data_IF_472068343062
#
_entry.id   IF_472068343062
#
_cell.length_a   1.000
_cell.length_b   1.000
_cell.length_c   1.000
_cell.angle_alpha   90.00
_cell.angle_beta   90.00
_cell.angle_gamma   90.00
#
_symmetry.space_group_name_H-M   'P 1'
#
loop_
_entity.id
_entity.type
_entity.pdbx_description
1 polymer ?
#
# COMPACT_ATOMS: atom_id res chain seq x y z
N UNK A 1 13.66 -6.51 -12.74
CA UNK A 1 12.51 -7.38 -11.88
C UNK A 1 11.05 -7.96 -12.77
N UNK A 2 10.65 -8.73 -12.38
CA UNK A 2 9.85 -9.54 -13.30
C UNK A 2 8.57 -9.03 -12.65
N UNK A 3 7.30 -8.77 -13.31
CA UNK A 3 6.30 -8.06 -12.92
C UNK A 3 5.66 -9.19 -12.04
N UNK A 4 5.69 -10.52 -11.85
CA UNK A 4 5.08 -11.59 -10.90
C UNK A 4 6.81 -11.48 -9.36
N UNK A 5 7.25 -11.07 -9.62
CA UNK A 5 8.35 -10.97 -8.47
C UNK A 5 7.83 -9.46 -8.01
N UNK A 6 7.36 -8.01 -8.71
CA UNK A 6 6.64 -7.26 -8.46
C UNK A 6 5.39 -7.42 -7.43
N UNK A 7 4.59 -8.48 -7.96
CA UNK A 7 3.41 -8.46 -7.55
C UNK A 7 3.75 -9.11 -5.81
N UNK A 8 4.54 -10.03 -5.68
CA UNK A 8 5.07 -10.65 -4.54
C UNK A 8 5.84 -9.87 -3.50
N UNK A 9 6.39 -8.94 -3.69
CA UNK A 9 7.12 -7.98 -3.34
C UNK A 9 5.79 -7.07 -2.73
N UNK A 10 4.57 -6.59 -3.53
CA UNK A 10 3.52 -5.64 -3.53
C UNK A 10 2.76 -6.53 -2.06
N UNK A 11 2.92 -7.88 -2.03
CA UNK A 11 2.14 -8.99 -1.58
C UNK A 11 3.04 -8.46 0.51
N UNK A 12 4.18 -9.10 0.02
CA UNK A 12 4.90 -8.76 1.50
C UNK A 12 4.61 -7.45 2.01
N UNK A 13 4.93 -6.31 1.33
CA UNK A 13 4.69 -5.05 2.25
C UNK A 13 3.27 -4.73 2.66
N UNK A 14 2.31 -5.20 1.86
CA UNK A 14 0.99 -4.83 2.02
C UNK A 14 1.05 -6.16 3.24
N UNK A 15 1.19 -7.33 3.37
CA UNK A 15 0.95 -8.14 4.70
C UNK A 15 2.07 -7.57 5.68
N UNK A 16 2.84 -6.86 5.84
CA UNK A 16 4.10 -6.21 7.03
C UNK A 16 3.18 -5.19 7.37
N UNK A 17 2.17 -4.50 6.96
CA UNK A 17 1.25 -3.38 7.30
C UNK A 17 0.38 -3.52 8.02
N UNK A 18 -0.70 -4.54 7.30
CA UNK A 18 -1.13 -5.18 8.32
C UNK A 18 -0.81 -5.80 9.92
N UNK A 19 -0.29 -6.31 9.25
CA UNK A 19 0.80 -7.40 10.88
C UNK A 19 1.01 -6.39 11.85
N UNK A 20 1.70 -5.11 11.26
CA UNK A 20 2.06 -3.78 12.39
C UNK A 20 1.02 -2.93 12.84
N UNK A 21 -0.16 -3.05 12.24
CA UNK A 21 -1.16 -2.35 12.59
C UNK A 21 -2.44 -3.25 13.03
N UNK A 22 -1.86 -4.26 12.99
CA UNK A 22 -2.96 -5.33 13.71
C UNK A 22 -3.24 -5.02 15.65
N UNK A 23 -4.57 -4.89 16.03
CA UNK A 23 -5.08 -4.72 17.19
C UNK A 23 -4.47 -3.10 17.78
N UNK A 24 -4.40 -2.10 16.33
CA UNK A 24 -4.21 -0.93 16.54
C UNK A 24 -5.70 -0.02 16.18
N UNK A 25 -5.40 1.03 16.90
CA UNK A 25 -7.21 2.10 16.44
C UNK A 25 -6.63 3.21 15.56
N UNK A 26 -7.19 4.43 15.06
CA UNK A 26 -7.10 5.27 14.63
C UNK A 26 -6.16 5.85 15.41
N UNK A 27 -6.33 5.95 17.26
CA UNK A 27 -6.18 6.73 18.13
C UNK A 27 -4.81 6.40 18.16
N UNK A 28 -4.61 4.87 18.51
CA UNK A 28 -3.00 4.58 18.86
C UNK A 28 -2.26 4.28 17.89
N UNK A 29 -2.68 4.40 16.24
CA UNK A 29 -1.64 4.50 15.19
C UNK A 29 -1.33 5.93 15.10
N UNK A 30 -2.21 6.74 14.94
CA UNK A 30 -1.61 8.51 15.13
C UNK A 30 -0.86 8.49 16.25
N UNK A 31 -0.94 8.09 17.14
CA UNK A 31 -0.06 8.30 18.71
C UNK A 31 1.59 8.07 18.76
N UNK A 32 1.81 6.61 17.20
CA UNK A 32 2.88 6.58 17.34
C UNK A 32 4.05 6.58 15.91
N UNK A 33 4.31 7.22 16.32
CA UNK A 33 5.38 8.28 15.20
C UNK A 33 6.18 7.21 14.05
N UNK A 34 6.96 6.02 14.94
CA UNK A 34 7.26 5.07 14.38
C UNK A 34 6.24 3.97 13.87
N UNK A 35 5.56 3.78 14.12
CA UNK A 35 4.56 2.84 13.10
C UNK A 35 3.75 3.73 12.29
N UNK A 36 3.88 4.91 12.02
CA UNK A 36 3.22 5.85 11.07
C UNK A 36 4.36 5.79 9.86
N UNK A 37 5.20 6.51 10.49
CA UNK A 37 6.64 5.97 10.02
C UNK A 37 7.11 5.06 8.68
N UNK A 38 6.45 3.40 9.76
CA UNK A 38 7.04 2.34 8.97
C UNK A 38 6.02 2.01 8.17
N UNK A 39 4.81 2.56 7.77
CA UNK A 39 3.55 2.23 7.16
C UNK A 39 3.43 2.85 6.03
N UNK A 40 3.94 4.57 5.75
CA UNK A 40 4.39 5.33 4.88
C UNK A 40 5.57 5.32 4.20
N UNK A 41 6.48 4.09 4.39
CA UNK A 41 7.59 4.07 3.92
C UNK A 41 6.93 2.37 3.10
N UNK A 42 6.06 1.57 3.37
CA UNK A 42 5.77 0.19 3.13
C UNK A 42 5.08 1.07 1.84
N UNK A 43 3.67 1.78 2.13
CA UNK A 43 2.57 2.16 1.36
C UNK A 43 3.45 3.04 -0.08
N UNK A 44 4.82 3.67 0.36
CA UNK A 44 5.56 4.65 -0.84
C UNK A 44 6.31 3.31 -1.45
N UNK A 45 6.91 2.22 -0.82
CA UNK A 45 7.39 1.15 -1.99
C UNK A 45 6.54 0.08 -2.35
N UNK A 46 5.18 -0.06 -2.04
CA UNK A 46 4.24 -0.57 -2.76
C UNK A 46 3.73 0.24 -4.06
N UNK A 47 3.79 2.16 -4.10
CA UNK A 47 3.61 2.52 -5.14
C UNK A 47 4.67 2.44 -6.44
N UNK A 48 5.97 2.55 -5.65
CA UNK A 48 7.19 1.68 -6.63
C UNK A 48 7.51 0.98 -7.40
N UNK A 49 6.72 0.19 -6.41
CA UNK A 49 6.70 -1.40 -7.46
C UNK A 49 5.27 -1.31 -8.31
N UNK A 50 4.17 -0.83 -8.14
CA UNK A 50 3.41 -0.79 -9.30
C UNK A 50 4.02 0.13 -10.44
N UNK A 51 4.59 1.32 -10.28
CA UNK A 51 5.62 2.22 -11.24
C UNK A 51 5.97 1.06 -12.41
N UNK A 52 6.54 -0.06 -11.81
CA UNK A 52 7.58 -1.05 -12.23
C UNK A 52 6.94 -2.04 -13.40
N UNK A 53 5.37 -2.28 -13.26
CA UNK A 53 5.17 -2.87 -14.33
C UNK A 53 4.52 -2.55 -15.00
N UNK A 54 4.41 -3.70 -16.12
CA UNK A 54 4.21 -2.98 -17.46
C UNK A 54 2.97 -2.98 -17.48
N UNK A 55 2.66 -2.09 -18.85
CA UNK A 55 0.91 -1.70 -19.32
C UNK A 55 0.65 -2.90 -19.80
N UNK A 56 1.25 -3.89 -20.39
CA UNK A 56 0.44 -5.06 -20.56
C UNK A 56 0.18 -6.06 -19.93
N UNK A 57 1.02 -5.72 -18.63
CA UNK A 57 0.51 -6.72 -17.10
C UNK A 57 -0.55 -5.70 -16.56
N UNK A 58 -0.64 -4.67 -16.49
CA UNK A 58 -2.20 -3.72 -15.92
C UNK A 58 -2.71 -3.64 -16.53
N UNK A 59 -3.00 -4.19 -17.80
CA UNK A 59 -4.13 -4.35 -19.12
C UNK A 59 -4.94 -5.63 -18.62
N UNK A 60 -4.21 -6.98 -18.37
CA UNK A 60 -4.12 -7.93 -18.25
C UNK A 60 -5.12 -8.71 -16.81
N UNK A 61 -4.63 -7.49 -16.13
CA UNK A 61 -5.44 -7.41 -14.32
C UNK A 61 -5.97 -6.34 -14.08
N UNK A 62 -7.39 -6.12 -15.07
CA UNK A 62 -7.92 -4.58 -14.41
C UNK A 62 -8.36 -4.53 -13.10
N UNK A 63 -8.93 -5.87 -12.44
CA UNK A 63 -9.23 -5.88 -11.25
C UNK A 63 -8.54 -5.01 -10.25
N UNK A 64 -7.50 -5.16 -10.67
CA UNK A 64 -6.29 -4.45 -9.57
C UNK A 64 -6.41 -2.53 -9.75
N UNK A 65 -6.58 -2.12 -8.47
CA UNK A 65 -6.72 -0.53 -8.41
C UNK A 65 -5.54 0.06 -9.18
N UNK A 66 -4.83 0.11 -10.34
CA UNK A 66 -3.63 0.56 -10.27
C UNK A 66 -3.35 2.40 -10.48
N UNK A 67 -4.48 2.70 -11.08
CA UNK A 67 -4.53 4.08 -11.02
C UNK A 67 -4.84 4.68 -9.47
N UNK A 68 -5.53 3.41 -8.99
CA UNK A 68 -5.58 4.61 -7.24
C UNK A 68 -3.94 4.57 -6.47
N UNK A 69 -3.25 3.55 -7.09
CA UNK A 69 -2.07 3.21 -6.32
C UNK A 69 -1.49 4.25 -6.88
N UNK A 70 -1.07 4.53 -8.32
CA UNK A 70 -0.16 5.30 -8.56
C UNK A 70 -0.23 7.01 -7.92
N UNK A 71 0.77 7.30 -7.59
CA UNK A 71 0.90 8.82 -6.62
C UNK A 71 0.30 8.80 -5.72
N UNK A 72 -0.19 7.41 -4.74
CA UNK A 72 -0.04 6.98 -3.29
C UNK A 72 0.70 8.10 -2.70
N UNK A 73 1.96 8.21 -2.79
CA UNK A 73 2.61 8.54 -1.83
C UNK A 73 2.55 10.17 -1.98
N UNK A 74 1.93 10.80 -3.01
CA UNK A 74 1.83 12.47 -2.86
C UNK A 74 0.91 12.99 -2.35
N UNK A 75 -0.12 11.37 -2.04
CA UNK A 75 -1.71 11.87 -1.47
C UNK A 75 -1.24 11.91 -0.25
N UNK A 76 -0.31 11.18 0.30
CA UNK A 76 -0.21 10.92 1.94
C UNK A 76 0.32 11.68 2.47
N UNK A 77 1.51 12.43 2.22
CA UNK A 77 2.80 13.42 2.09
C UNK A 77 2.62 14.79 1.63
N UNK A 78 2.50 15.19 2.64
CA UNK A 78 2.10 16.83 1.90
C UNK A 78 2.75 17.40 2.79
N UNK A 79 3.76 18.54 2.40
CA UNK A 79 4.38 19.97 3.38
C UNK A 79 5.53 19.37 4.27
N UNK A 80 5.98 18.45 4.25
CA UNK A 80 6.95 18.18 5.26
C UNK A 80 5.73 17.35 6.71
N UNK A 81 4.57 16.92 6.27
CA UNK A 81 3.86 15.76 7.16
C UNK A 81 3.23 14.92 6.32
N UNK A 82 2.13 14.18 7.02
CA UNK A 82 1.53 13.48 6.67
C UNK A 82 -0.18 13.06 6.94
N UNK A 83 -0.99 12.93 5.99
CA UNK A 83 -2.70 12.57 6.18
C UNK A 83 -2.67 11.63 6.80
N UNK A 84 -2.46 11.43 8.12
CA UNK A 84 -2.82 10.58 8.95
C UNK A 84 -4.06 10.06 8.57
N UNK A 85 -5.05 10.75 8.55
CA UNK A 85 -6.10 10.11 8.19
C UNK A 85 -7.22 9.45 7.41
N UNK A 86 -6.00 9.68 6.09
CA UNK A 86 -6.44 9.40 4.72
C UNK A 86 -5.28 7.50 4.77
N UNK A 87 -4.22 7.69 5.63
CA UNK A 87 -3.39 6.71 5.84
C UNK A 87 -4.30 6.09 6.23
N UNK A 88 -4.63 5.87 7.28
CA UNK A 88 -5.59 4.77 8.48
C UNK A 88 -6.76 4.28 7.32
N UNK A 89 -7.28 5.27 6.80
CA UNK A 89 -8.51 4.92 5.85
C UNK A 89 -7.81 3.77 4.95
N UNK A 90 -6.52 4.20 4.32
CA UNK A 90 -6.21 3.15 3.62
C UNK A 90 -5.78 1.46 3.92
N UNK A 91 -5.08 2.00 5.10
CA UNK A 91 -4.74 0.64 5.51
C UNK A 91 -5.88 -0.33 5.94
N UNK A 92 -6.96 0.16 6.84
CA UNK A 92 -8.11 -0.33 6.98
C UNK A 92 -8.89 -0.66 6.60
N UNK A 93 -8.89 -0.08 5.08
CA UNK A 93 -10.24 -0.65 4.43
C UNK A 93 -9.96 -0.95 2.78
N UNK A 94 -8.61 -0.17 1.91
CA UNK A 94 -8.08 -0.57 0.88
C UNK A 94 -6.99 -1.61 0.55
N UNK A 95 -6.17 -2.03 1.91
CA UNK A 95 -5.29 -2.70 1.95
C UNK A 95 -5.50 -3.92 1.91
N UNK A 96 -6.29 -4.59 3.01
CA UNK A 96 -7.40 -5.64 2.75
C UNK A 96 -7.60 -5.95 1.42
N UNK A 97 -8.41 -5.30 1.09
CA UNK A 97 -8.86 -5.70 0.01
C UNK A 97 -8.03 -5.78 -1.14
N UNK A 98 -6.76 -4.78 -1.70
CA UNK A 98 -6.18 -4.86 -2.51
C UNK A 98 -4.88 -6.26 -2.25
N UNK A 99 -5.05 -6.51 -1.20
CA UNK A 99 -4.12 -7.88 -0.43
C UNK A 99 -4.48 -9.19 -0.63
N UNK A 100 -6.33 -9.21 -0.66
CA UNK A 100 -6.78 -10.42 -1.46
C UNK A 100 -7.26 -10.25 -2.77
N UNK A 101 -7.13 -9.62 -3.73
CA UNK A 101 -6.97 -9.12 -5.14
C UNK A 101 -5.32 -10.29 -5.13
N UNK A 102 -4.41 -9.41 -4.81
CA UNK A 102 -3.21 -9.51 -5.16
C UNK A 102 -2.92 -11.25 -4.77
N UNK A 103 -3.45 -11.72 -4.06
CA UNK A 103 -2.89 -12.77 -3.49
C UNK A 103 -3.48 -14.00 -4.80
N UNK A 104 -4.83 -13.54 -4.99
CA UNK A 104 -6.01 -13.98 -6.14
C UNK A 104 -4.58 -14.50 -7.32
N UNK A 105 -3.66 -13.33 -7.72
CA UNK A 105 -2.77 -13.65 -9.18
C UNK A 105 -1.88 -14.88 -9.48
N UNK A 106 -1.77 -15.71 -7.57
CA UNK A 106 -0.89 -16.54 -7.57
C UNK A 106 -1.03 -17.57 -8.38
#
# INVERSE_FOLDING_TARGET
MRNEDRVKQMIIRSEKILRYCDKQTYDTFTADDMLVEACVFNLSQIEELCHGVTSEYTAAHPNIPWNEMYGLRNRIVHDYGVNLKLVWEIISNDLPELLRILQSLK
#
